data_IF_004480766343
#
_entry.id   IF_004480766343
#
_cell.length_a   1.000
_cell.length_b   1.000
_cell.length_c   1.000
_cell.angle_alpha   90.00
_cell.angle_beta   90.00
_cell.angle_gamma   90.00
#
_symmetry.space_group_name_H-M   'P 1'
#
loop_
_entity.id
_entity.type
_entity.pdbx_description
1 polymer ?
#
# COMPACT_ATOMS: atom_id res chain seq x y z
N UNK A 1 -9.07 2.89 -8.58
CA UNK A 1 -9.70 2.27 -6.92
C UNK A 1 -10.34 0.97 -6.83
N UNK A 2 -11.83 1.49 -7.41
CA UNK A 2 -12.50 0.90 -7.67
C UNK A 2 -12.10 -0.81 -8.43
N UNK A 3 -11.76 -0.79 -9.65
CA UNK A 3 -11.17 -1.81 -10.31
C UNK A 3 -10.07 -2.49 -9.63
N UNK A 4 -9.66 -2.47 -8.65
CA UNK A 4 -8.75 -3.34 -7.50
C UNK A 4 -9.31 -3.59 -6.69
N UNK A 5 -9.98 -2.83 -6.15
CA UNK A 5 -11.07 -4.14 -4.99
C UNK A 5 -12.00 -5.15 -5.82
N UNK A 6 -12.03 -4.86 -7.13
CA UNK A 6 -12.90 -5.73 -8.23
C UNK A 6 -11.83 -6.78 -8.30
N UNK A 7 -10.71 -6.42 -8.65
CA UNK A 7 -9.02 -7.64 -9.06
C UNK A 7 -9.23 -8.14 -7.76
N UNK A 8 -9.09 -7.90 -6.48
CA UNK A 8 -9.02 -8.76 -5.00
C UNK A 8 -10.38 -9.59 -4.67
N UNK A 9 -11.19 -8.97 -5.09
CA UNK A 9 -12.17 -10.39 -4.91
C UNK A 9 -12.43 -11.26 -6.27
N UNK A 10 -11.81 -11.31 -7.44
CA UNK A 10 -11.82 -12.55 -8.27
C UNK A 10 -10.53 -12.88 -7.90
N UNK A 11 -9.66 -12.46 -7.22
CA UNK A 11 -8.87 -13.51 -6.75
C UNK A 11 -9.04 -14.51 -5.07
N UNK A 12 -9.87 -13.95 -4.40
CA UNK A 12 -10.30 -14.33 -3.42
C UNK A 12 -10.62 -16.37 -3.56
N UNK A 13 -11.13 -16.75 -4.21
CA UNK A 13 -11.91 -17.86 -4.68
C UNK A 13 -10.43 -18.64 -5.26
N UNK A 14 -9.57 -18.32 -6.08
CA UNK A 14 -8.00 -19.30 -6.39
C UNK A 14 -7.06 -19.28 -4.87
N UNK A 15 -7.19 -18.44 -3.87
CA UNK A 15 -6.75 -18.73 -2.87
C UNK A 15 -7.48 -19.08 -1.89
N UNK A 16 -8.91 -19.45 -1.79
CA UNK A 16 -9.72 -20.51 -0.91
C UNK A 16 -9.65 -22.06 -1.63
N UNK A 17 -9.42 -22.65 -3.02
CA UNK A 17 -8.91 -23.23 -3.54
C UNK A 17 -7.22 -23.99 -3.44
N UNK A 18 -6.50 -23.05 -3.34
CA UNK A 18 -5.29 -23.09 -3.20
C UNK A 18 -4.97 -22.47 -2.36
N UNK A 19 -4.90 -22.93 -0.82
CA UNK A 19 -4.58 -22.16 0.18
C UNK A 19 -2.65 -22.14 0.91
N UNK A 20 -2.21 -20.85 0.87
CA UNK A 20 -1.01 -20.48 1.30
C UNK A 20 -0.87 -19.84 2.49
N UNK A 21 -1.21 -19.73 3.58
CA UNK A 21 -1.57 -19.11 4.72
C UNK A 21 -0.39 -18.22 4.94
N UNK A 22 1.01 -19.08 5.00
CA UNK A 22 2.16 -18.70 5.16
C UNK A 22 2.31 -17.44 4.50
N UNK A 23 2.20 -17.11 3.10
CA UNK A 23 2.09 -15.98 2.62
C UNK A 23 0.89 -14.77 2.30
N UNK A 24 -0.18 -15.43 3.29
CA UNK A 24 -1.56 -14.82 3.23
C UNK A 24 -1.09 -13.88 4.66
N UNK A 25 -0.39 -14.20 5.71
CA UNK A 25 -0.47 -13.51 6.75
C UNK A 25 -0.36 -11.91 6.72
N UNK A 26 0.08 -11.12 6.42
CA UNK A 26 0.60 -9.98 6.47
C UNK A 26 -0.25 -8.98 5.64
N UNK A 27 -1.00 -9.41 4.64
CA UNK A 27 -2.42 -9.33 3.43
C UNK A 27 -3.21 -8.12 4.39
N UNK A 28 -4.20 -8.87 5.46
CA UNK A 28 -4.70 -7.92 6.12
C UNK A 28 -4.72 -6.80 6.71
N UNK A 29 -3.37 -6.94 6.81
CA UNK A 29 -2.11 -5.57 7.39
C UNK A 29 -2.11 -4.82 6.34
N UNK A 30 -1.70 -5.22 5.48
CA UNK A 30 -1.51 -4.28 4.06
C UNK A 30 -3.03 -3.67 3.38
N UNK A 31 -3.87 -4.50 3.78
CA UNK A 31 -4.93 -4.00 3.52
C UNK A 31 -5.89 -3.10 4.41
N UNK A 32 -5.58 -3.05 5.65
CA UNK A 32 -6.30 -1.89 6.42
C UNK A 32 -5.36 -0.56 6.42
N UNK A 33 -4.20 -0.25 6.18
CA UNK A 33 -3.56 0.41 5.99
C UNK A 33 -3.94 1.08 4.98
N UNK A 34 -3.85 0.19 3.35
CA UNK A 34 -4.57 1.20 2.25
C UNK A 34 -5.94 1.48 2.72
N UNK A 35 -6.63 0.78 3.31
CA UNK A 35 -8.26 1.64 3.09
C UNK A 35 -8.35 2.60 4.30
N UNK A 36 -7.17 2.38 5.13
CA UNK A 36 -7.11 3.79 6.26
C UNK A 36 -6.89 5.03 5.38
N UNK A 37 -5.78 4.78 4.14
CA UNK A 37 -4.86 6.09 3.91
C UNK A 37 -6.30 6.72 2.88
N UNK A 38 -7.11 5.86 2.06
CA UNK A 38 -8.10 6.01 1.28
C UNK A 38 -9.42 6.70 1.99
N UNK A 39 -9.62 6.22 3.61
CA UNK A 39 -10.68 7.08 4.15
C UNK A 39 -10.06 8.07 4.89
N UNK A 40 -9.11 8.63 5.35
CA UNK A 40 -8.29 9.80 5.58
C UNK A 40 -7.97 10.76 4.49
N UNK A 41 -7.51 10.16 3.15
CA UNK A 41 -7.22 11.09 2.00
C UNK A 41 -8.78 11.97 1.63
N UNK A 42 -10.04 10.89 1.71
CA UNK A 42 -11.22 11.24 1.57
C UNK A 42 -12.29 12.28 2.90
N UNK A 43 -11.52 11.79 3.47
CA UNK A 43 -11.96 12.87 4.76
C UNK A 43 -11.28 13.93 4.71
N UNK A 44 -9.93 13.96 4.84
CA UNK A 44 -9.02 15.22 4.14
C UNK A 44 -9.68 16.42 3.39
N UNK A 45 -10.02 15.50 1.88
CA UNK A 45 -10.76 16.42 1.29
C UNK A 45 -11.73 17.21 1.70
N UNK A 46 -12.98 16.47 2.17
CA UNK A 46 -13.87 17.13 2.43
C UNK A 46 -13.51 18.31 3.26
N UNK A 47 -13.08 18.01 4.58
CA UNK A 47 -12.78 18.75 5.38
C UNK A 47 -11.98 20.02 5.23
N UNK A 48 -11.06 20.17 4.09
CA UNK A 48 -10.23 20.68 3.29
C UNK A 48 -9.04 20.62 4.23
N UNK A 49 -8.55 19.73 4.95
CA UNK A 49 -7.26 19.46 6.41
C UNK A 49 -6.27 18.98 5.68
N UNK A 50 -5.02 20.44 5.53
CA UNK A 50 -4.04 19.86 5.13
C UNK A 50 -3.26 18.94 5.97
N UNK A 51 -3.11 19.39 7.04
CA UNK A 51 -2.53 18.65 7.83
C UNK A 51 -2.69 16.58 7.83
N UNK A 52 -4.40 16.50 7.54
CA UNK A 52 -4.31 15.03 7.24
C UNK A 52 -4.12 14.09 6.35
N UNK A 53 -4.16 15.40 5.26
CA UNK A 53 -3.05 14.94 3.91
C UNK A 53 -2.12 15.04 3.85
N UNK A 54 -0.72 15.63 4.54
CA UNK A 54 0.04 15.70 5.14
C UNK A 54 0.49 14.08 5.44
N UNK A 55 -0.56 13.96 6.36
CA UNK A 55 -0.14 12.59 7.34
C UNK A 55 -0.72 10.90 6.16
N UNK A 56 -2.02 11.23 5.45
CA UNK A 56 -1.91 10.10 4.10
C UNK A 56 -0.34 10.44 3.33
N UNK A 57 0.50 11.33 2.95
CA UNK A 57 1.39 11.44 2.55
C UNK A 57 2.38 10.29 3.41
N UNK A 58 2.77 10.64 4.45
CA UNK A 58 3.46 9.64 5.10
C UNK A 58 3.33 8.73 5.29
N UNK A 59 2.49 7.95 5.05
CA UNK A 59 1.16 6.70 5.66
C UNK A 59 1.86 5.67 4.47
N UNK A 60 2.32 6.47 3.25
CA UNK A 60 2.85 5.24 2.34
C UNK A 60 3.78 4.77 2.03
N UNK A 61 5.31 5.51 3.20
CA UNK A 61 6.07 4.56 3.63
C UNK A 61 6.03 2.99 4.12
N UNK A 62 5.02 3.40 5.42
CA UNK A 62 5.34 1.50 6.03
C UNK A 62 4.02 0.84 5.23
N UNK A 63 3.07 1.22 4.15
CA UNK A 63 2.62 0.58 3.16
C UNK A 63 3.70 -0.17 2.40
N UNK A 64 4.20 0.93 1.39
CA UNK A 64 5.65 0.41 0.38
C UNK A 64 6.71 -0.50 1.34
N UNK A 65 6.67 -0.36 2.41
CA UNK A 65 7.81 -0.91 3.15
C UNK A 65 6.90 -2.69 3.63
N UNK A 66 5.75 -2.58 3.79
CA UNK A 66 4.78 -4.28 3.99
C UNK A 66 4.89 -4.47 2.59
N UNK A 67 4.68 -4.08 1.58
CA UNK A 67 4.72 -4.48 0.00
C UNK A 67 6.19 -5.20 0.08
N UNK A 68 7.20 -4.43 0.26
CA UNK A 68 8.51 -5.00 -0.12
C UNK A 68 8.79 -5.99 1.11
N UNK A 69 8.46 -6.15 2.06
CA UNK A 69 8.60 -7.25 2.79
C UNK A 69 7.50 -8.46 2.53
N UNK A 70 6.23 -8.32 1.89
CA UNK A 70 5.76 -9.50 1.65
C UNK A 70 6.30 -10.15 0.19
N UNK A 71 6.95 -9.14 -0.41
CA UNK A 71 7.10 -9.72 -2.01
C UNK A 71 8.96 -10.72 -1.67
N UNK A 72 9.49 -10.38 -0.59
CA UNK A 72 10.78 -10.95 -0.37
C UNK A 72 9.38 -12.41 0.48
N UNK A 73 9.07 -12.19 1.31
CA UNK A 73 8.35 -13.60 1.82
C UNK A 73 7.83 -14.59 1.07
N UNK A 74 7.29 -13.88 -0.05
CA UNK A 74 6.70 -14.74 -1.51
C UNK A 74 7.84 -15.55 -1.99
N UNK A 75 9.75 -14.73 -2.53
CA UNK A 75 10.52 -14.81 -2.77
C UNK A 75 11.02 -16.37 -2.34
N UNK A 76 11.34 -15.75 -1.06
CA UNK A 76 11.77 -16.84 -0.20
C UNK A 76 11.16 -18.07 0.12
N UNK A 77 9.70 -17.89 0.12
CA UNK A 77 8.95 -19.15 0.25
C UNK A 77 9.06 -19.95 -1.34
N UNK A 78 8.90 -19.39 -2.25
CA UNK A 78 9.16 -20.17 -3.52
C UNK A 78 10.19 -20.98 -4.06
N UNK A 79 11.53 -20.32 -2.86
CA UNK A 79 13.00 -21.04 -3.69
C UNK A 79 12.69 -22.21 -2.35
N UNK A 80 12.43 -22.48 -1.49
CA UNK A 80 11.86 -23.73 -0.60
C UNK A 80 10.83 -24.80 -0.88
N UNK A 81 9.58 -23.96 -2.07
CA UNK A 81 8.18 -24.81 -2.32
C UNK A 81 8.20 -24.12 -3.42
N UNK A 82 8.44 -24.59 -4.50
CA UNK A 82 8.57 -24.21 -6.33
C UNK A 82 6.98 -24.68 -6.72
N UNK A 83 6.44 -25.80 -6.13
CA UNK A 83 4.70 -25.91 -6.24
C UNK A 83 4.09 -25.32 -5.93
N UNK A 84 4.21 -24.14 -5.22
CA UNK A 84 3.71 -22.87 -4.63
C UNK A 84 3.62 -21.71 -5.42
N UNK A 85 4.54 -21.54 -6.55
CA UNK A 85 4.67 -20.76 -7.83
C UNK A 85 3.16 -19.97 -8.08
N UNK A 86 2.01 -20.99 -8.62
CA UNK A 86 0.97 -20.21 -9.12
C UNK A 86 0.25 -19.40 -7.45
N UNK A 87 -0.47 -20.02 -6.57
CA UNK A 87 -0.92 -19.35 -5.50
C UNK A 87 -0.14 -17.91 -5.11
N UNK A 88 1.67 -18.20 -5.19
CA UNK A 88 2.60 -17.35 -4.80
C UNK A 88 2.30 -15.96 -5.42
N UNK A 89 1.96 -16.13 -6.74
CA UNK A 89 2.24 -15.09 -7.92
C UNK A 89 0.72 -14.32 -7.44
N UNK A 90 -0.70 -15.08 -6.94
CA UNK A 90 -1.70 -14.10 -7.16
C UNK A 90 -1.80 -13.38 -5.69
N UNK A 91 -0.66 -13.81 -4.77
CA UNK A 91 -0.62 -13.09 -3.07
C UNK A 91 0.17 -12.02 -3.81
N UNK A 92 1.07 -11.81 -4.63
CA UNK A 92 1.67 -10.45 -5.18
C UNK A 92 0.75 -9.67 -5.84
N UNK A 93 0.02 -10.26 -7.01
CA UNK A 93 -0.75 -9.26 -7.61
C UNK A 93 -1.67 -8.75 -6.53
N UNK A 94 -2.16 -9.40 -5.43
CA UNK A 94 -3.02 -8.70 -4.22
C UNK A 94 -2.10 -7.76 -3.80
N UNK A 95 -1.39 -8.09 -3.18
CA UNK A 95 -0.15 -7.32 -2.20
C UNK A 95 -0.06 -5.64 -3.61
N UNK A 96 0.16 -5.93 -4.61
CA UNK A 96 0.38 -4.95 -5.32
C UNK A 96 -0.72 -4.39 -5.67
N UNK A 97 -2.11 -4.61 -5.79
CA UNK A 97 -3.76 -3.89 -6.10
C UNK A 97 -3.55 -3.10 -4.33
N UNK A 98 -3.41 -3.48 -3.31
CA UNK A 98 -3.45 -2.68 -2.42
C UNK A 98 -2.46 -1.84 -2.25
N UNK A 99 -1.18 -1.81 -2.43
CA UNK A 99 -0.17 -1.05 -2.85
C UNK A 99 -0.49 0.31 -3.55
N UNK A 100 -1.38 -0.10 -4.72
CA UNK A 100 -1.71 1.01 -6.20
C UNK A 100 -2.98 1.59 -4.81
N UNK A 101 -3.81 0.72 -4.10
CA UNK A 101 -4.67 1.92 -3.59
C UNK A 101 -4.21 2.28 -2.57
N UNK A 102 -3.10 2.49 -2.20
CA UNK A 102 -3.00 3.48 -1.03
C UNK A 102 -2.33 4.42 -1.84
N UNK A 103 -1.28 4.30 -3.18
CA UNK A 103 -0.67 5.59 -4.14
C UNK A 103 -1.78 6.11 -4.62
N UNK A 104 -3.17 5.82 -4.69
CA UNK A 104 -3.92 6.62 -5.33
C UNK A 104 -4.53 7.55 -4.02
N UNK A 105 -4.51 6.82 -2.97
CA UNK A 105 -4.73 7.82 -1.41
C UNK A 105 -4.10 9.12 -1.29
N UNK A 106 -2.52 8.62 -1.73
CA UNK A 106 -1.64 10.42 -1.71
C UNK A 106 -1.86 10.95 -2.56
N UNK A 107 -2.22 10.47 -4.12
CA UNK A 107 -2.57 10.93 -4.99
C UNK A 107 -3.46 12.28 -4.97
N UNK A 108 -5.00 11.19 -3.91
CA UNK A 108 -6.13 12.68 -3.36
C UNK A 108 -5.48 13.77 -2.84
N UNK A 109 -4.54 13.31 -1.25
CA UNK A 109 -3.73 14.25 -0.46
C UNK A 109 -3.02 15.24 -1.18
N UNK A 110 -2.21 14.85 -1.98
CA UNK A 110 -1.24 15.89 -3.13
C UNK A 110 -2.64 16.95 -3.43
N UNK A 111 -3.36 16.46 -3.96
CA UNK A 111 -4.70 17.21 -5.01
C UNK A 111 -5.39 18.54 -3.67
N UNK A 112 -5.47 17.88 -2.04
CA UNK A 112 -5.96 18.85 -1.38
C UNK A 112 -4.90 19.94 -0.74
N UNK A 113 -3.65 19.42 -0.99
CA UNK A 113 -2.38 20.20 -0.40
C UNK A 113 -2.71 21.28 -1.46
N UNK A 114 -2.58 20.84 -2.69
CA UNK A 114 -3.06 22.00 -3.84
C UNK A 114 -4.15 22.89 -4.05
N UNK A 115 -5.18 22.44 -4.00
CA UNK A 115 -6.39 23.13 -3.16
C UNK A 115 -6.73 24.81 -2.21
N UNK A 116 -5.55 23.53 -1.12
CA UNK A 116 -5.43 24.41 0.06
C UNK A 116 -4.03 25.87 -0.44
N UNK A 117 -3.25 25.25 -0.60
CA UNK A 117 -1.59 26.07 -0.81
C UNK A 117 -1.39 26.51 -2.27
N UNK A 118 -2.45 26.33 -3.44
CA UNK A 118 -2.17 26.78 -4.79
C UNK A 118 -0.73 26.08 -5.20
N UNK A 119 -0.24 25.13 -4.53
CA UNK A 119 1.15 24.51 -4.81
C UNK A 119 0.89 23.03 -5.23
N UNK A 120 1.07 22.52 -6.40
CA UNK A 120 1.48 21.14 -6.54
C UNK A 120 2.59 20.61 -6.17
N UNK A 121 2.60 19.42 -5.03
CA UNK A 121 4.20 19.20 -4.50
C UNK A 121 3.71 17.60 -4.60
N UNK A 122 4.85 17.03 -4.61
CA UNK A 122 4.82 15.03 -4.91
C UNK A 122 5.17 15.01 -3.62
N UNK A 123 4.27 15.49 -2.01
CA UNK A 123 4.15 15.09 -0.71
C UNK A 123 4.98 14.31 -0.93
N UNK A 124 4.63 12.56 -0.60
CA UNK A 124 4.50 11.54 -0.76
C UNK A 124 6.27 10.89 -1.55
N UNK A 125 6.84 11.69 -2.48
CA UNK A 125 7.89 11.35 -2.41
C UNK A 125 9.31 12.34 -1.73
N UNK A 126 8.56 13.82 -1.33
CA UNK A 126 9.40 14.32 -0.59
C UNK A 126 9.91 13.29 1.06
N UNK A 127 8.49 13.03 2.03
CA UNK A 127 8.66 11.88 2.70
C UNK A 127 9.10 10.80 3.09
N UNK A 128 9.26 10.54 1.52
CA UNK A 128 10.85 9.70 1.36
C UNK A 128 11.93 9.47 0.98
N UNK A 129 12.34 10.78 0.65
CA UNK A 129 13.33 11.20 0.21
C UNK A 129 14.04 11.60 2.00
N UNK A 130 13.14 11.94 2.29
CA UNK A 130 13.32 12.95 3.95
C UNK A 130 14.43 11.45 4.96
N UNK A 131 13.29 10.55 4.96
CA UNK A 131 13.82 9.72 5.52
C UNK A 131 15.07 8.56 5.23
N UNK A 132 15.40 8.61 3.85
CA UNK A 132 16.02 8.20 3.61
C UNK A 132 17.48 8.67 3.49
N UNK A 133 17.28 9.89 3.95
CA UNK A 133 18.78 10.83 4.86
C UNK A 133 18.85 10.00 6.23
N UNK A 134 17.91 9.87 7.09
CA UNK A 134 18.37 9.23 8.44
C UNK A 134 19.36 7.88 8.10
N UNK A 135 20.25 8.78 9.27
CA UNK A 135 21.30 7.63 9.69
C UNK A 135 20.87 5.77 10.18
N UNK A 136 21.43 5.11 9.48
CA UNK A 136 20.71 4.19 9.70
C UNK A 136 20.30 2.95 11.70
N UNK A 137 20.67 3.94 12.28
CA UNK A 137 20.42 3.53 13.55
C UNK A 137 18.90 3.64 14.48
N UNK A 138 18.27 4.22 13.30
CA UNK A 138 16.39 4.67 13.93
C UNK A 138 15.76 3.84 13.14
N UNK A 139 15.76 2.64 12.13
CA UNK A 139 14.54 2.16 11.51
C UNK A 139 14.23 0.97 12.51
#
# INVERSE_FOLDING_TARGET
IGDYAEDIAKITPIMVEHPVPELLSEIPTLGHMATDMIRNAVKSFVDSDIELAHQVCRDDRPVDRLYRQILKQVVNFLSEQPQAAYPGVYVVLLARRLERTADHATNIAERVHYMVTGKLVQLARVYREEESTLPFGEQ
#
